data_IF_456625084051
#
_entry.id   IF_456625084051
#
_cell.length_a   1.000
_cell.length_b   1.000
_cell.length_c   1.000
_cell.angle_alpha   90.00
_cell.angle_beta   90.00
_cell.angle_gamma   90.00
#
_symmetry.space_group_name_H-M   'P 1'
#
loop_
_entity.id
_entity.type
_entity.pdbx_description
1 polymer ?
#
# COMPACT_ATOMS: atom_id res chain seq x y z
N UNK A 1 12.76 1.87 -4.75
CA UNK A 1 12.08 1.99 -4.93
C UNK A 1 11.30 0.40 -5.51
N UNK A 2 11.84 0.34 -6.67
CA UNK A 2 11.79 -0.84 -7.26
C UNK A 2 12.53 -1.69 -6.61
N UNK A 3 13.72 -1.99 -6.27
CA UNK A 3 14.34 -3.22 -5.59
C UNK A 3 14.12 -3.36 -4.32
N UNK A 4 12.73 -2.58 -3.63
CA UNK A 4 12.11 -3.00 -2.40
C UNK A 4 11.14 -3.55 -2.87
N UNK A 5 10.29 -3.16 -3.83
CA UNK A 5 9.20 -4.06 -4.44
C UNK A 5 9.67 -5.33 -4.81
N UNK A 6 10.41 -5.57 -5.74
CA UNK A 6 11.01 -6.57 -5.92
C UNK A 6 11.89 -7.78 -4.88
N UNK A 7 11.62 -7.58 -3.50
CA UNK A 7 12.22 -8.01 -2.55
C UNK A 7 11.07 -8.60 -1.89
N UNK A 8 9.48 -8.40 -2.52
CA UNK A 8 8.60 -8.20 -1.59
C UNK A 8 7.66 -9.73 -2.11
N UNK A 9 7.59 -10.59 -1.24
CA UNK A 9 6.27 -12.04 -2.15
C UNK A 9 4.94 -11.11 -1.17
N UNK A 10 4.24 -11.04 -2.62
CA UNK A 10 2.83 -10.25 -2.55
C UNK A 10 2.11 -10.65 -3.46
N UNK A 11 2.13 -12.21 -4.45
CA UNK A 11 1.69 -13.10 -4.95
C UNK A 11 0.16 -13.65 -4.34
N UNK A 12 0.25 -13.76 -3.07
CA UNK A 12 -0.81 -14.62 -2.41
C UNK A 12 -1.51 -13.48 -2.19
N UNK A 13 -1.42 -12.07 -1.79
CA UNK A 13 -1.81 -11.09 -1.81
C UNK A 13 -2.67 -10.60 -2.73
N UNK A 14 -1.87 -10.28 -4.05
CA UNK A 14 -2.71 -10.45 -4.90
C UNK A 14 -4.03 -10.69 -5.34
N UNK A 15 -3.47 -12.49 -5.06
CA UNK A 15 -4.38 -13.10 -5.42
C UNK A 15 -5.66 -13.19 -4.76
N UNK A 16 -5.33 -13.16 -2.93
CA UNK A 16 -6.49 -13.28 -2.79
C UNK A 16 -7.65 -11.75 -2.41
N UNK A 17 -6.47 -10.53 -2.96
CA UNK A 17 -7.09 -9.14 -3.15
C UNK A 17 -8.45 -9.37 -4.73
N UNK A 18 -7.61 -10.21 -5.67
CA UNK A 18 -8.77 -10.26 -7.25
C UNK A 18 -9.74 -11.29 -6.39
N UNK A 19 -9.57 -12.20 -5.79
CA UNK A 19 -10.89 -13.17 -5.48
C UNK A 19 -11.87 -12.62 -4.39
N UNK A 20 -11.58 -11.31 -3.83
CA UNK A 20 -12.47 -10.44 -2.43
C UNK A 20 -13.36 -9.37 -3.61
N UNK A 21 -12.59 -8.59 -4.56
CA UNK A 21 -12.92 -7.88 -5.15
C UNK A 21 -13.88 -8.13 -6.54
N UNK A 22 -13.41 -9.52 -6.99
CA UNK A 22 -14.30 -9.91 -8.57
C UNK A 22 -13.50 -9.50 -9.27
N UNK A 23 -11.75 -9.02 -9.28
CA UNK A 23 -11.46 -8.27 -10.16
C UNK A 23 -11.49 -8.34 -11.81
N UNK A 24 -11.99 -10.02 -12.05
CA UNK A 24 -12.12 -9.93 -13.33
C UNK A 24 -13.48 -9.42 -14.14
N UNK A 25 -14.16 -9.02 -13.12
CA UNK A 25 -15.34 -8.46 -13.46
C UNK A 25 -15.24 -7.10 -13.55
N UNK A 26 -14.30 -6.39 -13.02
CA UNK A 26 -14.30 -4.35 -12.87
C UNK A 26 -13.91 -4.41 -14.59
N UNK A 27 -14.01 -3.14 -14.47
CA UNK A 27 -13.55 -2.35 -15.34
C UNK A 27 -11.98 -2.59 -15.91
N UNK A 28 -11.44 -2.72 -15.36
CA UNK A 28 -10.00 -2.34 -15.42
C UNK A 28 -10.04 -3.54 -16.06
N UNK A 29 -10.21 -4.74 -15.75
CA UNK A 29 -10.34 -6.05 -16.94
C UNK A 29 -10.85 -6.12 -17.83
N UNK A 30 -12.15 -5.88 -17.72
CA UNK A 30 -13.04 -5.96 -18.78
C UNK A 30 -12.70 -4.67 -20.49
N UNK A 31 -12.37 -3.56 -19.29
CA UNK A 31 -12.25 -2.61 -20.77
C UNK A 31 -10.93 -2.38 -21.07
N UNK A 32 -10.20 -2.70 -19.93
CA UNK A 32 -8.67 -1.86 -20.60
C UNK A 32 -7.92 -3.58 -20.25
N UNK A 33 -8.07 -4.48 -20.54
CA UNK A 33 -7.87 -5.52 -20.26
C UNK A 33 -6.47 -6.01 -19.49
N UNK A 34 -6.77 -5.37 -18.13
CA UNK A 34 -5.91 -5.69 -17.17
C UNK A 34 -6.18 -6.50 -15.91
N UNK A 35 -6.68 -7.76 -15.98
CA UNK A 35 -7.14 -8.70 -15.49
C UNK A 35 -6.05 -9.68 -14.47
N UNK A 36 -5.18 -9.05 -14.06
CA UNK A 36 -3.87 -9.60 -13.22
C UNK A 36 -3.21 -8.27 -12.84
N UNK A 37 -3.11 -8.63 -11.23
CA UNK A 37 -2.39 -7.96 -10.35
C UNK A 37 -0.99 -8.13 -10.24
N UNK A 38 -0.97 -9.86 -10.06
CA UNK A 38 0.18 -10.56 -10.34
C UNK A 38 1.34 -10.25 -11.27
N UNK A 39 0.76 -10.45 -12.96
CA UNK A 39 1.53 -9.70 -13.94
C UNK A 39 1.80 -8.57 -14.34
N UNK A 40 1.15 -7.54 -13.74
CA UNK A 40 1.09 -6.39 -14.26
C UNK A 40 2.22 -5.99 -13.86
N UNK A 41 2.72 -4.62 -14.12
CA UNK A 41 3.99 -4.03 -13.50
C UNK A 41 3.84 -2.79 -12.90
N UNK A 42 4.52 -2.59 -11.79
CA UNK A 42 4.93 -1.20 -10.76
C UNK A 42 5.70 -0.41 -11.95
N UNK A 43 4.98 0.97 -11.99
CA UNK A 43 5.75 2.19 -12.33
C UNK A 43 6.14 3.07 -11.27
N UNK A 44 7.18 3.69 -10.49
CA UNK A 44 7.64 4.03 -9.73
C UNK A 44 7.91 5.90 -10.31
N UNK A 45 7.71 6.58 -9.55
CA UNK A 45 7.92 8.11 -9.91
C UNK A 45 8.23 8.82 -8.14
N UNK A 46 9.41 9.70 -8.69
CA UNK A 46 10.10 10.38 -7.38
C UNK A 46 10.30 11.99 -8.49
N UNK A 47 9.19 12.65 -8.43
CA UNK A 47 8.83 14.11 -9.01
C UNK A 47 9.59 15.19 -8.02
N UNK A 48 9.78 15.96 -8.08
CA UNK A 48 10.03 17.47 -7.51
C UNK A 48 8.91 17.66 -6.83
N UNK A 49 8.93 18.48 -5.34
CA UNK A 49 8.35 18.66 -4.46
C UNK A 49 6.87 17.81 -4.63
N UNK A 50 7.11 16.38 -4.90
CA UNK A 50 5.91 16.08 -4.53
C UNK A 50 6.28 14.57 -4.25
N UNK A 51 5.03 13.71 -3.54
CA UNK A 51 5.46 12.53 -2.96
C UNK A 51 5.88 11.34 -3.83
N UNK A 52 7.04 10.83 -3.34
CA UNK A 52 7.05 9.32 -4.16
C UNK A 52 5.84 8.75 -4.44
N UNK A 53 5.46 8.24 -5.89
CA UNK A 53 4.57 7.63 -6.23
C UNK A 53 4.97 6.62 -6.64
N UNK A 54 3.44 5.41 -6.76
CA UNK A 54 3.66 4.20 -7.82
C UNK A 54 2.37 4.01 -8.22
N UNK A 55 2.55 3.75 -9.93
CA UNK A 55 1.35 3.56 -11.09
C UNK A 55 1.30 2.12 -11.17
N UNK A 56 0.29 0.76 -11.11
CA UNK A 56 0.19 -0.50 -11.35
C UNK A 56 -0.27 -1.27 -10.03
N UNK A 57 -0.19 -2.35 -9.91
CA UNK A 57 -1.13 -3.01 -9.01
C UNK A 57 -0.97 -3.43 -7.67
N UNK A 58 0.74 -2.55 -7.22
CA UNK A 58 0.73 -1.77 -5.80
C UNK A 58 0.34 -1.06 -5.30
N UNK A 59 -0.58 -0.11 -6.35
CA UNK A 59 -1.37 1.20 -5.72
C UNK A 59 -2.31 0.53 -5.64
N UNK A 60 -3.31 0.10 -6.49
CA UNK A 60 -4.85 -0.69 -6.30
C UNK A 60 -4.55 -1.87 -5.47
N UNK A 61 -3.71 -2.23 -4.70
CA UNK A 61 -3.49 -2.85 -3.44
C UNK A 61 -3.72 -2.52 -2.48
N UNK A 62 -2.65 -1.53 -2.40
CA UNK A 62 -3.13 -0.66 -1.12
C UNK A 62 -4.50 0.44 -1.18
N UNK A 63 -4.66 1.02 -2.33
CA UNK A 63 -6.04 1.82 -2.00
C UNK A 63 -7.42 0.77 -1.51
N UNK A 64 -6.98 -0.33 -2.49
CA UNK A 64 -8.34 -1.23 -1.79
C UNK A 64 -8.14 -2.14 -0.56
N UNK A 65 -7.53 -2.20 0.31
CA UNK A 65 -6.94 -2.88 1.53
C UNK A 65 -6.62 -1.51 2.40
N UNK A 66 -6.74 -0.50 2.14
CA UNK A 66 -6.56 0.22 3.08
C UNK A 66 -7.76 0.69 3.31
N UNK A 67 -9.06 1.03 2.43
CA UNK A 67 -10.14 1.01 2.40
C UNK A 67 -11.31 -0.24 2.98
N UNK A 68 -10.82 -1.36 3.22
CA UNK A 68 -10.83 -2.37 3.54
C UNK A 68 -10.65 -2.17 5.41
N UNK A 69 -9.83 -1.99 5.53
CA UNK A 69 -8.82 -1.67 7.10
C UNK A 69 -9.55 -0.60 7.92
N UNK A 70 -9.91 0.76 6.84
CA UNK A 70 -10.78 1.93 7.40
C UNK A 70 -11.93 1.41 7.94
N UNK A 71 -12.82 0.78 6.57
CA UNK A 71 -14.64 0.59 7.14
C UNK A 71 -14.46 -0.32 8.16
N UNK A 72 -13.50 -1.61 8.58
CA UNK A 72 -13.56 -2.46 9.80
C UNK A 72 -12.69 -1.48 10.88
N UNK A 73 -12.09 -0.22 11.19
CA UNK A 73 -11.99 0.79 12.40
C UNK A 73 -13.08 1.78 12.38
N UNK A 74 -13.58 2.01 11.16
CA UNK A 74 -14.90 2.82 11.84
C UNK A 74 -16.43 1.93 12.05
N UNK A 75 -16.08 0.65 12.14
CA UNK A 75 -17.31 -0.05 13.20
C UNK A 75 -18.49 -0.40 12.06
N UNK A 76 -18.21 -0.28 10.68
CA UNK A 76 -18.95 -0.80 9.62
C UNK A 76 -19.43 -2.06 9.81
N UNK A 77 -20.95 -2.84 9.89
CA UNK A 77 -20.94 -4.57 9.82
C UNK A 77 -20.05 -5.23 9.38
N UNK A 78 -19.72 -6.46 9.65
CA UNK A 78 -18.65 -7.50 9.26
C UNK A 78 -19.17 -7.95 7.80
N UNK A 79 -20.02 -7.65 7.35
CA UNK A 79 -21.17 -8.52 5.71
C UNK A 79 -21.28 -6.98 5.22
N UNK A 80 -20.49 -5.57 5.71
CA UNK A 80 -19.78 -4.50 4.58
C UNK A 80 -18.49 -4.34 4.59
N UNK A 81 -18.44 -4.32 5.77
CA UNK A 81 -15.97 -4.43 5.51
C UNK A 81 -16.02 -5.49 4.20
N UNK A 82 -15.16 -5.35 3.09
CA UNK A 82 -14.76 -6.01 1.88
C UNK A 82 -16.25 -7.24 1.62
N UNK A 83 -17.61 -6.02 1.80
CA UNK A 83 -18.85 -7.39 1.70
C UNK A 83 -18.76 -8.74 2.18
N UNK A 84 -17.52 -8.70 3.60
CA UNK A 84 -18.01 -9.91 4.20
C UNK A 84 -17.10 -10.92 3.77
N UNK A 85 -15.77 -10.80 2.87
CA UNK A 85 -14.66 -11.86 2.39
C UNK A 85 -14.12 -11.84 3.05
N UNK A 86 -13.95 -10.96 4.35
CA UNK A 86 -12.64 -11.29 5.07
C UNK A 86 -13.26 -11.58 6.41
N UNK A 87 -12.68 -12.80 6.55
CA UNK A 87 -13.40 -13.65 7.83
C UNK A 87 -12.56 -14.22 8.82
N UNK A 88 -11.56 -14.11 8.73
CA UNK A 88 -9.51 -14.18 8.97
C UNK A 88 -9.10 -13.34 9.45
N UNK A 89 -8.43 -13.37 11.21
CA UNK A 89 -7.22 -12.66 10.97
C UNK A 89 -6.13 -13.11 9.84
N UNK A 90 -6.23 -14.35 9.17
CA UNK A 90 -5.34 -14.68 8.09
C UNK A 90 -5.01 -13.81 7.33
N UNK A 91 -6.52 -13.74 6.75
CA UNK A 91 -6.72 -12.99 5.51
C UNK A 91 -6.41 -11.61 5.77
N UNK A 92 -6.78 -10.82 6.61
CA UNK A 92 -5.86 -9.80 7.10
C UNK A 92 -4.42 -9.51 6.96
N UNK A 93 -4.02 -10.77 7.45
CA UNK A 93 -2.55 -10.60 7.55
C UNK A 93 -1.90 -10.31 6.03
N UNK A 94 -2.41 -11.61 5.52
CA UNK A 94 -2.03 -11.59 4.27
C UNK A 94 -2.64 -10.27 3.11
N UNK A 95 -3.53 -9.89 3.27
CA UNK A 95 -4.01 -8.43 2.32
C UNK A 95 -3.05 -7.66 2.71
N UNK A 96 -2.94 -7.22 4.27
CA UNK A 96 -2.16 -6.18 4.73
C UNK A 96 -0.51 -5.91 4.22
N UNK A 97 0.27 -7.06 3.66
CA UNK A 97 1.20 -6.84 2.76
C UNK A 97 1.43 -6.15 1.88
N UNK A 98 0.24 -5.76 1.48
CA UNK A 98 0.34 -4.85 -0.37
C UNK A 98 0.15 -3.65 0.36
N UNK A 99 -0.75 -2.66 1.31
CA UNK A 99 -0.76 -1.85 1.64
C UNK A 99 0.91 -1.00 2.65
N UNK A 100 1.13 -2.27 3.65
CA UNK A 100 3.04 -2.44 4.18
C UNK A 100 3.63 -2.23 3.18
N UNK A 101 3.75 -3.21 2.37
CA UNK A 101 4.46 -2.87 1.17
C UNK A 101 4.30 -1.79 0.21
N UNK A 102 3.57 -1.57 0.05
CA UNK A 102 3.45 0.27 -0.39
C UNK A 102 4.32 0.85 0.12
N UNK A 103 3.78 1.19 1.23
CA UNK A 103 4.25 2.42 2.48
C UNK A 103 5.92 2.13 2.23
N UNK A 104 6.05 0.95 2.46
CA UNK A 104 7.95 0.33 2.38
C UNK A 104 8.68 0.73 1.19
N UNK A 105 8.20 0.40 0.20
CA UNK A 105 8.39 0.82 -1.48
C UNK A 105 8.61 2.34 -1.36
N UNK A 106 7.64 3.45 -0.99
CA UNK A 106 7.85 4.80 -1.25
C UNK A 106 8.73 5.62 -0.17
N UNK A 107 8.04 5.14 0.90
CA UNK A 107 9.21 5.61 2.16
C UNK A 107 10.18 5.17 3.28
N UNK A 108 10.51 4.16 3.01
CA UNK A 108 11.13 2.92 3.78
C UNK A 108 12.61 3.53 3.20
N UNK A 109 13.08 3.55 1.99
CA UNK A 109 13.80 3.08 1.40
C UNK A 109 14.77 4.56 1.71
N UNK A 110 16.55 4.35 2.39
CA UNK A 110 17.45 5.19 3.14
C UNK A 110 17.11 6.08 2.47
N UNK A 111 17.53 6.80 1.28
CA UNK A 111 17.72 7.61 0.28
C UNK A 111 16.34 8.89 0.44
N UNK A 112 15.49 7.62 0.06
CA UNK A 112 14.07 8.29 0.25
C UNK A 112 13.51 9.31 1.81
N UNK A 113 13.45 8.35 2.54
CA UNK A 113 13.12 8.22 3.63
C UNK A 113 13.96 9.65 4.66
N UNK A 114 16.03 9.69 4.22
CA UNK A 114 16.36 10.86 4.98
C UNK A 114 16.37 11.96 4.30
N UNK A 115 15.60 12.36 2.60
CA UNK A 115 14.98 13.28 2.07
C UNK A 115 13.93 13.88 2.44
N UNK A 116 13.03 13.03 2.28
CA UNK A 116 11.49 13.17 2.70
C UNK A 116 11.24 13.70 4.18
N UNK A 117 11.82 12.47 4.89
CA UNK A 117 11.88 13.11 6.39
C UNK A 117 12.21 14.49 7.41
N UNK A 118 13.39 14.89 5.92
CA UNK A 118 14.06 16.14 6.78
C UNK A 118 13.76 16.96 7.77
N UNK A 119 12.48 17.50 7.36
CA UNK A 119 11.92 18.82 7.80
C UNK A 119 11.02 18.20 9.47
N UNK A 120 10.42 17.22 8.84
CA UNK A 120 10.30 17.00 10.15
C UNK A 120 11.07 16.30 11.51
N UNK A 121 12.09 15.16 10.86
CA UNK A 121 13.57 15.21 11.67
C UNK A 121 14.52 16.36 12.53
N UNK A 122 13.98 17.71 11.54
CA UNK A 122 15.12 18.62 11.92
C UNK A 122 13.60 19.41 13.04
N UNK A 123 12.75 19.16 12.53
CA UNK A 123 11.68 19.92 13.89
C UNK A 123 11.83 18.99 15.14
N UNK A 124 11.79 17.66 15.75
CA UNK A 124 12.17 17.10 16.12
C UNK A 124 13.28 16.98 16.96
N UNK A 125 14.68 17.20 16.12
CA UNK A 125 15.81 17.37 16.87
C UNK A 125 15.99 19.14 17.53
N UNK A 126 15.38 19.69 16.99
CA UNK A 126 15.07 21.83 17.61
C UNK A 126 14.31 21.17 18.55
N UNK A 127 13.23 20.22 18.69
CA UNK A 127 12.23 19.97 20.17
C UNK A 127 13.21 19.36 21.28
N UNK A 128 13.95 17.93 20.48
CA UNK A 128 14.47 17.46 22.02
C UNK A 128 15.73 17.55 22.11
N UNK A 129 16.85 18.32 21.13
CA UNK A 129 17.74 18.49 21.38
C UNK A 129 18.17 19.98 21.86
N UNK A 130 17.29 20.34 22.40
CA UNK A 130 17.21 22.02 23.64
C UNK A 130 18.61 21.64 24.18
N UNK A 131 19.61 21.45 24.37
CA UNK A 131 20.62 21.61 24.99
C UNK A 131 20.06 21.94 26.51
N UNK A 132 20.61 20.96 27.33
CA UNK A 132 21.23 20.78 28.98
C UNK A 132 22.30 21.76 29.02
N UNK A 133 22.00 23.07 29.01
CA UNK A 133 22.72 24.21 29.88
C UNK A 133 22.90 24.80 31.00
#
# INVERSE_FOLDING_TARGET
MEKARSQMHLDESYKLLEQITHYQDSPSCKEKHQCSLIDAKDTFSANYQQEPGVQGPLKVGNSLVDAFTLQYYEGFPLDQVAWGKINTDRQWNVLSKLKNGYQDSLFTSPTVARNIAAPLVKYIDKVFSRRSR
#
